data_IF_487908769545
#
_entry.id   IF_487908769545
#
_cell.length_a   1.000
_cell.length_b   1.000
_cell.length_c   1.000
_cell.angle_alpha   90.00
_cell.angle_beta   90.00
_cell.angle_gamma   90.00
#
_symmetry.space_group_name_H-M   'P 1'
#
loop_
_entity.id
_entity.type
_entity.pdbx_description
1 polymer ?
#
# COMPACT_ATOMS: atom_id res chain seq x y z
N UNK A 1 -0.92 29.65 -11.11
CA UNK A 1 -2.09 29.23 -10.17
C UNK A 1 -2.37 28.06 -10.15
N UNK A 2 -2.65 26.81 -11.20
CA UNK A 2 -2.82 25.53 -11.77
C UNK A 2 -1.94 24.79 -10.94
N UNK A 3 -0.65 25.14 -10.61
CA UNK A 3 0.39 24.66 -9.86
C UNK A 3 0.11 23.93 -8.55
N UNK A 4 -0.81 24.68 -7.89
CA UNK A 4 -0.72 24.48 -6.27
C UNK A 4 -2.57 23.35 -6.28
N UNK A 5 -3.00 23.52 -7.03
CA UNK A 5 -4.10 22.96 -7.12
C UNK A 5 -4.25 21.36 -7.39
N UNK A 6 -2.82 21.30 -8.25
CA UNK A 6 -2.59 19.98 -8.66
C UNK A 6 -1.56 19.31 -7.57
N UNK A 7 -0.85 20.05 -6.99
CA UNK A 7 -0.17 19.66 -5.37
C UNK A 7 -0.92 19.24 -4.78
N UNK A 8 -2.21 19.91 -4.16
CA UNK A 8 -2.30 19.96 -3.35
C UNK A 8 -3.85 18.58 -3.81
N UNK A 9 -3.99 18.31 -4.45
CA UNK A 9 -4.50 16.88 -4.88
C UNK A 9 -3.88 15.72 -4.58
N UNK A 10 -2.11 15.90 -5.15
CA UNK A 10 -1.29 15.07 -5.18
C UNK A 10 -1.10 14.55 -3.71
N UNK A 11 -1.08 15.64 -2.50
CA UNK A 11 -0.97 15.36 -1.14
C UNK A 11 -1.77 15.11 -0.25
N UNK A 12 -3.41 14.88 -0.67
CA UNK A 12 -4.34 14.36 -0.60
C UNK A 12 -4.68 12.91 -0.88
N UNK A 13 -4.57 12.59 -2.08
CA UNK A 13 -4.38 11.33 -2.57
C UNK A 13 -3.32 10.57 -1.60
N UNK A 14 -2.12 10.96 -1.23
CA UNK A 14 -0.48 10.44 -0.93
C UNK A 14 -1.53 10.23 1.23
N UNK A 15 -2.12 11.35 1.54
CA UNK A 15 -2.99 11.04 3.02
C UNK A 15 -3.92 10.37 2.85
N UNK A 16 -4.82 10.01 1.92
CA UNK A 16 -5.59 8.93 1.54
C UNK A 16 -5.15 7.56 1.34
N UNK A 17 -4.19 7.35 0.73
CA UNK A 17 -3.33 5.98 0.84
C UNK A 17 -3.03 6.19 1.91
N UNK A 18 -2.19 6.69 2.65
CA UNK A 18 -1.76 6.36 4.26
C UNK A 18 -2.49 5.72 4.99
N UNK A 19 -3.71 6.38 5.19
CA UNK A 19 -5.11 6.35 5.65
C UNK A 19 -5.65 4.52 5.82
N UNK A 20 -5.39 4.37 4.56
CA UNK A 20 -5.95 3.01 3.97
C UNK A 20 -4.97 1.98 4.53
N UNK A 21 -3.79 1.91 4.72
CA UNK A 21 -3.03 1.20 5.05
C UNK A 21 -3.34 0.23 5.75
N UNK A 22 -3.60 1.39 6.99
CA UNK A 22 -3.98 0.03 8.46
C UNK A 22 -5.09 -0.34 8.42
N UNK A 23 -6.00 -0.05 8.08
CA UNK A 23 -7.55 -0.99 7.65
C UNK A 23 -7.08 -2.04 6.97
N UNK A 24 -6.49 -2.05 5.84
CA UNK A 24 -5.96 -3.31 4.78
C UNK A 24 -4.97 -4.35 5.91
N UNK A 25 -4.39 -4.15 6.68
CA UNK A 25 -3.74 -5.05 7.39
C UNK A 25 -4.74 -5.24 8.63
N UNK A 26 -5.35 -4.64 9.20
CA UNK A 26 -6.46 -5.33 10.34
C UNK A 26 -7.14 -6.22 9.48
N UNK A 27 -7.74 -6.03 7.65
CA UNK A 27 -8.45 -6.87 7.24
C UNK A 27 -8.14 -8.16 7.09
N UNK A 28 -6.50 -7.93 6.32
CA UNK A 28 -5.31 -9.46 6.18
C UNK A 28 -5.51 -9.94 8.11
N UNK A 29 -5.74 -9.82 9.06
CA UNK A 29 -5.48 -10.61 10.16
C UNK A 29 -6.98 -10.71 10.30
N UNK A 30 -7.98 -10.11 10.37
CA UNK A 30 -9.30 -10.53 10.40
C UNK A 30 -9.92 -11.87 9.37
N UNK A 31 -9.09 -12.04 8.55
CA UNK A 31 -9.45 -12.74 7.27
C UNK A 31 -8.73 -13.87 7.54
N UNK A 32 -7.28 -13.97 8.12
CA UNK A 32 -6.70 -15.01 8.91
C UNK A 32 -6.92 -15.90 10.60
N UNK A 33 -8.30 -15.07 10.75
CA UNK A 33 -9.13 -15.30 11.92
C UNK A 33 -10.50 -15.94 11.81
N UNK A 34 -10.66 -16.05 10.68
CA UNK A 34 -12.00 -16.06 10.33
C UNK A 34 -12.46 -18.09 9.68
N UNK A 35 -12.39 -18.56 10.92
CA UNK A 35 -12.68 -19.87 10.74
C UNK A 35 -14.00 -20.35 9.61
N UNK A 36 -14.94 -19.24 9.32
CA UNK A 36 -16.34 -19.56 8.95
C UNK A 36 -16.10 -19.69 7.22
N UNK A 37 -15.02 -19.25 6.73
CA UNK A 37 -15.11 -19.15 5.53
C UNK A 37 -14.20 -20.22 4.45
N UNK A 38 -15.22 -20.92 3.91
CA UNK A 38 -14.56 -22.16 2.98
C UNK A 38 -13.29 -21.54 2.35
N UNK A 39 -12.21 -22.22 2.03
CA UNK A 39 -10.91 -22.50 1.82
C UNK A 39 -10.41 -21.32 0.62
N UNK A 40 -11.19 -21.59 -0.34
CA UNK A 40 -11.64 -20.75 -2.08
C UNK A 40 -12.13 -19.55 -2.02
N UNK A 41 -13.05 -19.21 -0.96
CA UNK A 41 -13.29 -17.74 -0.51
C UNK A 41 -12.15 -17.03 0.00
N UNK A 42 -11.13 -17.47 0.94
CA UNK A 42 -9.99 -17.63 2.04
C UNK A 42 -9.28 -16.66 1.06
N UNK A 43 -9.04 -17.80 0.21
CA UNK A 43 -7.76 -17.36 -0.71
C UNK A 43 -8.07 -16.25 -1.29
N UNK A 44 -9.45 -16.29 -2.57
CA UNK A 44 -10.15 -14.77 -3.40
C UNK A 44 -9.71 -13.35 -2.16
N UNK A 45 -10.00 -13.20 -0.99
CA UNK A 45 -10.43 -12.75 0.24
C UNK A 45 -8.70 -11.99 -0.05
N UNK A 46 -8.01 -12.84 0.47
CA UNK A 46 -6.46 -12.74 0.82
C UNK A 46 -5.82 -11.90 -0.71
N UNK A 47 -6.05 -12.39 -1.31
CA UNK A 47 -5.69 -12.29 -3.00
C UNK A 47 -6.52 -10.94 -3.51
N UNK A 48 -7.47 -10.53 -2.96
CA UNK A 48 -8.21 -8.82 -2.92
C UNK A 48 -7.54 -8.18 -2.29
N UNK A 49 -6.98 -8.66 -1.21
CA UNK A 49 -6.43 -7.28 0.05
C UNK A 49 -4.89 -7.65 -0.19
N UNK A 50 -4.47 -7.91 -1.20
CA UNK A 50 -3.21 -7.99 -1.68
C UNK A 50 -3.09 -7.49 -2.70
N UNK A 51 -3.82 -7.52 -3.39
CA UNK A 51 -4.06 -6.62 -4.82
C UNK A 51 -4.46 -5.24 -4.80
N UNK A 52 -5.18 -5.07 -3.48
CA UNK A 52 -6.09 -3.86 -3.30
C UNK A 52 -4.66 -2.83 -2.71
N UNK A 53 -3.81 -3.71 -1.61
CA UNK A 53 -2.31 -3.27 -0.86
C UNK A 53 -1.43 -2.72 -2.50
N UNK A 54 -1.08 -3.69 -3.25
CA UNK A 54 -0.02 -3.18 -4.35
C UNK A 54 -0.86 -2.45 -5.05
N UNK A 55 -1.90 -2.14 -5.97
CA UNK A 55 -2.35 -0.81 -6.29
C UNK A 55 -2.67 0.21 -5.12
N UNK A 56 -2.72 0.70 -3.86
CA UNK A 56 -2.60 1.73 -3.18
C UNK A 56 -1.04 2.06 -3.23
N UNK A 57 0.11 1.14 -3.23
CA UNK A 57 1.53 1.31 -3.10
C UNK A 57 1.61 1.89 -4.99
N UNK A 58 1.42 1.54 -5.87
CA UNK A 58 1.23 1.38 -7.14
C UNK A 58 1.27 3.09 -7.34
N UNK A 59 -0.27 3.27 -6.61
CA UNK A 59 -0.84 5.24 -6.78
C UNK A 59 0.43 5.80 -6.04
N UNK A 60 0.68 5.33 -5.29
CA UNK A 60 1.67 6.04 -4.15
C UNK A 60 2.89 6.11 -4.71
N UNK A 61 3.25 5.10 -5.00
CA UNK A 61 4.75 5.21 -6.25
C UNK A 61 4.86 6.60 -7.56
N UNK A 62 3.32 6.21 -8.04
CA UNK A 62 3.41 7.00 -9.24
C UNK A 62 3.15 8.69 -8.77
N UNK A 63 2.34 8.96 -7.63
CA UNK A 63 2.32 9.95 -7.09
C UNK A 63 3.48 10.77 -6.79
N UNK A 64 4.37 10.05 -6.16
CA UNK A 64 5.54 10.81 -5.44
C UNK A 64 6.08 10.57 -7.01
N UNK A 65 6.43 10.09 -7.69
CA UNK A 65 6.94 10.07 -9.15
C UNK A 65 6.87 11.39 -9.61
N UNK A 66 5.48 11.61 -9.40
CA UNK A 66 5.16 12.88 -9.84
C UNK A 66 5.81 14.35 -9.82
N UNK A 67 5.85 13.89 -7.69
CA UNK A 67 6.40 15.02 -7.23
C UNK A 67 8.23 15.19 -7.76
N UNK A 68 8.57 14.17 -7.62
CA UNK A 68 10.25 14.01 -8.10
C UNK A 68 10.39 14.51 -9.78
N UNK A 69 9.38 14.47 -10.22
CA UNK A 69 10.07 15.05 -11.59
C UNK A 69 9.20 16.49 -12.09
N UNK A 70 8.42 16.58 -11.32
CA UNK A 70 7.00 17.64 -12.03
C UNK A 70 7.68 19.27 -10.36
N UNK A 71 7.83 19.07 -9.81
CA UNK A 71 7.71 19.99 -8.78
C UNK A 71 9.94 19.79 -7.96
N UNK A 72 10.09 21.09 -8.22
CA UNK A 72 11.29 21.53 -7.98
C UNK A 72 11.45 21.56 -6.22
N UNK A 73 11.14 20.80 -5.68
CA UNK A 73 11.36 20.41 -4.18
C UNK A 73 12.59 20.59 -3.57
N UNK A 74 12.30 21.05 -2.15
CA UNK A 74 13.67 21.52 -1.19
C UNK A 74 14.04 19.82 -1.38
N UNK A 75 15.35 19.86 -1.35
CA UNK A 75 15.71 18.68 -1.14
C UNK A 75 16.09 18.18 0.30
N UNK A 76 15.54 18.67 1.05
CA UNK A 76 14.84 17.65 2.39
C UNK A 76 13.71 16.85 2.21
N UNK A 77 12.75 17.51 1.09
CA UNK A 77 11.20 16.62 0.73
C UNK A 77 11.84 15.58 -0.07
N UNK A 78 13.00 15.91 -0.64
CA UNK A 78 13.02 15.08 -1.99
C UNK A 78 13.88 13.78 -1.10
N UNK A 79 14.78 14.00 -0.57
CA UNK A 79 15.23 12.92 0.82
C UNK A 79 13.75 12.16 1.54
N UNK A 80 13.00 12.94 1.53
CA UNK A 80 11.95 12.06 2.65
C UNK A 80 11.15 11.18 1.85
N UNK A 81 10.55 11.85 0.21
CA UNK A 81 9.96 11.29 -0.69
C UNK A 81 11.18 9.38 -1.11
N UNK A 82 12.40 9.93 -1.41
CA UNK A 82 12.93 8.88 -1.47
C UNK A 82 12.73 7.87 -0.13
N UNK A 83 12.65 8.27 1.11
CA UNK A 83 12.91 7.17 2.07
C UNK A 83 11.83 6.25 2.29
N UNK A 84 10.56 7.23 1.73
CA UNK A 84 9.10 6.79 1.32
C UNK A 84 8.98 5.28 0.49
N UNK A 85 9.43 6.01 -0.64
CA UNK A 85 10.17 4.71 -2.11
C UNK A 85 10.39 3.72 -1.29
N UNK A 86 11.85 3.84 -0.65
CA UNK A 86 12.38 2.71 0.11
C UNK A 86 11.80 2.22 1.35
N UNK A 87 10.78 2.69 1.54
CA UNK A 87 10.16 2.13 2.70
C UNK A 87 8.98 0.76 2.57
N UNK A 88 8.82 0.98 0.57
CA UNK A 88 7.52 0.33 0.18
C UNK A 88 8.08 -1.43 0.05
N UNK A 89 9.44 -1.48 -0.15
CA UNK A 89 10.15 -2.82 -0.74
C UNK A 89 10.27 -3.46 0.57
N UNK A 90 10.63 -2.95 1.92
CA UNK A 90 10.27 -3.67 3.23
C UNK A 90 8.94 -3.84 3.58
N UNK A 91 7.66 -3.13 3.13
CA UNK A 91 6.48 -3.52 3.37
C UNK A 91 5.96 -4.61 2.58
N UNK A 92 6.38 -4.65 1.34
CA UNK A 92 6.00 -5.62 0.20
C UNK A 92 6.11 -6.97 0.57
N UNK A 93 7.34 -7.35 1.03
CA UNK A 93 8.17 -8.64 1.56
C UNK A 93 7.25 -8.46 2.82
N UNK A 94 6.64 -8.23 4.00
CA UNK A 94 6.12 -8.25 5.16
C UNK A 94 5.10 -8.88 4.29
N UNK A 95 4.57 -8.35 3.68
CA UNK A 95 2.91 -9.23 2.84
C UNK A 95 3.02 -9.90 2.15
N UNK A 96 4.45 -10.22 1.90
CA UNK A 96 4.59 -11.61 0.98
C UNK A 96 5.07 -13.07 1.95
N UNK A 97 5.25 -12.52 3.09
CA UNK A 97 5.65 -13.27 4.07
C UNK A 97 4.47 -13.78 5.02
N UNK A 98 3.38 -12.62 4.63
CA UNK A 98 1.98 -12.91 5.67
C UNK A 98 0.97 -13.92 4.83
N UNK A 99 1.85 -13.63 3.61
CA UNK A 99 0.75 -14.45 2.45
C UNK A 99 1.02 -15.98 2.42
N UNK A 100 2.48 -16.22 2.73
CA UNK A 100 3.32 -17.72 2.81
C UNK A 100 2.44 -18.08 3.92
N UNK A 101 2.63 -17.38 5.38
CA UNK A 101 2.12 -18.08 6.50
C UNK A 101 0.89 -18.17 6.45
N UNK A 102 -0.32 -17.62 5.85
CA UNK A 102 -1.08 -18.07 5.89
C UNK A 102 -1.47 -18.66 5.03
N UNK A 103 -1.12 -19.45 3.40
CA UNK A 103 -0.81 -20.46 3.29
C UNK A 103 -0.52 -21.53 3.69
N UNK A 104 0.73 -21.47 4.39
CA UNK A 104 1.07 -23.19 5.29
C UNK A 104 0.14 -23.63 6.84
N UNK A 105 -0.47 -22.73 7.30
CA UNK A 105 -1.34 -22.42 8.20
C UNK A 105 -2.75 -23.37 7.60
N UNK A 106 -3.49 -23.38 6.54
CA UNK A 106 -4.72 -23.19 6.01
C UNK A 106 -5.05 -23.81 4.71
N UNK A 107 -3.52 -24.50 4.19
CA UNK A 107 -3.69 -25.20 3.17
C UNK A 107 -3.03 -24.65 1.57
N UNK A 108 -3.00 -25.90 0.62
CA UNK A 108 -3.10 -24.79 -1.00
C UNK A 108 -4.21 -24.43 -1.62
#
# INVERSE_FOLDING_TARGET
MATTASTDVALMLLQLIALTIPPAVVLVEQLRRSENLEWRLRKLSFGLVIASVALLLAAAVAVLGYFVASVALPTAVSAGLLLVIAGLGPLGAFLAILYREHRLEHGP
#
